data_IF_236422159570
#
_entry.id   IF_236422159570
#
_cell.length_a   1.000
_cell.length_b   1.000
_cell.length_c   1.000
_cell.angle_alpha   90.00
_cell.angle_beta   90.00
_cell.angle_gamma   90.00
#
_symmetry.space_group_name_H-M   'P 1'
#
loop_
_entity.id
_entity.type
_entity.pdbx_description
1 polymer ?
#
# COMPACT_ATOMS: atom_id res chain seq x y z
N UNK A 1 9.93 6.38 26.86
CA UNK A 1 8.99 5.47 27.07
C UNK A 1 9.14 4.82 25.14
N UNK A 2 8.37 3.97 25.43
CA UNK A 2 7.71 3.20 23.70
C UNK A 2 6.91 4.26 23.69
N UNK A 3 6.24 4.29 22.17
CA UNK A 3 5.38 4.49 21.32
C UNK A 3 4.39 4.05 21.93
N UNK A 4 4.40 2.69 21.81
CA UNK A 4 3.14 1.40 22.02
C UNK A 4 2.61 1.89 23.77
N UNK A 5 2.92 2.75 24.68
CA UNK A 5 2.52 3.32 25.57
C UNK A 5 1.23 4.56 25.25
N UNK A 6 1.65 5.30 24.38
CA UNK A 6 1.33 6.42 23.89
C UNK A 6 -0.46 5.93 22.81
N UNK A 7 0.33 5.02 22.55
CA UNK A 7 -1.33 4.38 21.41
C UNK A 7 -1.78 3.37 21.96
N UNK A 8 -2.02 3.10 23.59
CA UNK A 8 -2.69 2.32 24.37
C UNK A 8 -3.48 4.09 25.02
N UNK A 9 -3.01 4.79 24.88
CA UNK A 9 -4.16 6.18 25.67
C UNK A 9 -4.43 6.99 24.54
N UNK A 10 -4.27 6.30 23.52
CA UNK A 10 -4.96 7.20 22.40
C UNK A 10 -6.11 6.67 22.06
N UNK A 11 -5.92 4.95 21.80
CA UNK A 11 -6.83 4.13 21.75
C UNK A 11 -7.86 3.65 22.71
N UNK A 12 -7.83 4.41 23.79
CA UNK A 12 -8.84 4.68 24.57
C UNK A 12 -9.50 6.01 24.45
N UNK A 13 -9.18 6.66 23.41
CA UNK A 13 -10.08 7.76 23.16
C UNK A 13 -11.11 7.46 22.39
N UNK A 14 -10.19 6.95 21.36
CA UNK A 14 -10.70 6.44 20.18
C UNK A 14 -12.30 5.39 20.69
N UNK A 15 -11.86 4.40 21.18
CA UNK A 15 -13.22 3.66 21.56
C UNK A 15 -14.07 4.16 23.01
N UNK A 16 -13.81 5.22 23.18
CA UNK A 16 -14.81 6.05 23.81
C UNK A 16 -15.93 6.32 23.05
N UNK A 17 -15.49 6.60 22.14
CA UNK A 17 -16.63 7.58 20.82
C UNK A 17 -16.99 6.40 19.38
N UNK A 18 -16.83 5.04 20.03
CA UNK A 18 -16.43 4.00 18.77
C UNK A 18 -18.02 3.77 18.73
N UNK A 19 -18.91 3.77 17.27
CA UNK A 19 -19.83 3.43 17.01
C UNK A 19 -20.19 2.31 15.97
N UNK A 20 -18.66 1.44 15.48
CA UNK A 20 -18.77 0.67 13.98
C UNK A 20 -18.51 -0.97 14.50
N UNK A 21 -18.97 -0.97 15.80
CA UNK A 21 -18.73 -2.48 15.89
C UNK A 21 -19.87 -3.56 14.93
N UNK A 22 -20.70 -3.25 14.33
CA UNK A 22 -21.84 -4.30 13.35
C UNK A 22 -21.39 -3.68 12.05
N UNK A 23 -20.44 -3.20 11.62
CA UNK A 23 -19.94 -2.99 10.66
C UNK A 23 -19.18 -4.81 9.84
N UNK A 24 -20.09 -5.22 8.36
CA UNK A 24 -19.55 -6.39 8.30
C UNK A 24 -18.17 -6.65 7.50
N UNK A 25 -17.36 -7.54 7.68
CA UNK A 25 -16.19 -8.05 7.11
C UNK A 25 -16.14 -7.62 5.61
N UNK A 26 -16.56 -8.20 4.81
CA UNK A 26 -16.63 -7.71 3.41
C UNK A 26 -16.65 -5.82 3.44
N UNK A 27 -15.70 -5.43 2.06
CA UNK A 27 -15.79 -3.78 2.19
C UNK A 27 -16.90 -3.39 1.43
N UNK A 28 -17.59 -2.86 1.94
CA UNK A 28 -18.66 -1.74 1.52
C UNK A 28 -18.77 -1.06 0.08
N UNK A 29 -17.61 -0.86 -0.56
CA UNK A 29 -17.15 -0.09 -1.66
C UNK A 29 -16.61 -1.29 -2.94
N UNK A 30 -16.29 -2.43 -2.34
CA UNK A 30 -15.84 -3.65 -2.79
C UNK A 30 -14.08 -2.61 -3.36
N UNK A 31 -13.36 -1.99 -3.03
CA UNK A 31 -11.95 -1.92 -3.67
C UNK A 31 -11.45 -2.73 -2.61
N UNK A 32 -9.82 -2.43 -2.97
CA UNK A 32 -8.58 -2.65 -2.78
C UNK A 32 -8.10 -1.68 -3.22
N UNK A 33 -7.49 -0.81 -2.26
CA UNK A 33 -6.08 -0.27 -2.11
C UNK A 33 -4.95 -0.92 -1.84
N UNK A 34 -4.13 -0.73 -2.66
CA UNK A 34 -2.42 -0.74 -2.38
C UNK A 34 -1.64 0.65 -2.48
N UNK A 35 -1.48 0.95 -1.49
CA UNK A 35 -0.25 1.61 -1.45
C UNK A 35 0.97 1.90 -0.29
N UNK A 36 1.76 2.74 -0.57
CA UNK A 36 3.00 2.42 -0.05
C UNK A 36 3.44 2.73 1.55
N UNK A 37 3.81 2.05 2.44
CA UNK A 37 3.94 2.06 4.29
C UNK A 37 4.38 3.82 4.81
N UNK A 38 4.44 4.50 3.46
CA UNK A 38 5.08 5.83 3.76
C UNK A 38 4.40 6.24 5.04
N UNK A 39 4.48 6.79 6.18
CA UNK A 39 4.29 7.54 7.15
C UNK A 39 3.14 8.74 7.45
N UNK A 40 3.64 9.63 6.05
CA UNK A 40 2.91 10.99 5.38
C UNK A 40 1.98 10.81 4.44
N UNK A 41 1.36 9.26 4.28
CA UNK A 41 0.47 9.15 3.67
C UNK A 41 -0.47 7.88 4.72
N UNK A 42 -1.97 8.66 5.23
CA UNK A 42 -2.86 8.15 5.43
C UNK A 42 -3.85 7.81 4.01
N UNK A 43 -3.73 6.62 3.88
CA UNK A 43 -4.82 6.65 2.38
C UNK A 43 -6.25 6.33 2.80
N UNK A 44 -6.77 6.23 3.68
CA UNK A 44 -8.48 6.18 4.08
C UNK A 44 -8.23 7.60 4.06
N UNK A 45 -8.22 9.02 4.80
CA UNK A 45 -8.07 10.10 4.52
C UNK A 45 -8.15 11.08 3.27
N UNK A 46 -6.29 10.30 2.50
CA UNK A 46 -6.57 11.09 1.43
C UNK A 46 -7.52 10.61 0.04
N UNK A 47 -8.58 9.24 0.22
CA UNK A 47 -9.14 8.78 -0.37
C UNK A 47 -10.38 9.20 0.30
N UNK A 48 -10.61 9.75 1.00
CA UNK A 48 -11.93 10.08 1.38
C UNK A 48 -12.68 8.45 2.10
N UNK A 49 -11.91 7.74 2.42
CA UNK A 49 -12.44 6.62 2.75
C UNK A 49 -12.91 6.35 4.63
N UNK A 50 -13.92 5.89 4.41
CA UNK A 50 -15.04 5.29 6.03
C UNK A 50 -14.36 3.87 6.32
N UNK A 51 -13.90 3.73 7.77
CA UNK A 51 -13.84 2.23 8.39
C UNK A 51 -15.02 1.35 7.31
N UNK A 52 -14.85 0.01 6.84
CA UNK A 52 -15.46 -0.79 5.89
C UNK A 52 -15.57 -0.14 4.69
N UNK A 53 -15.24 0.86 4.16
CA UNK A 53 -15.16 0.77 2.70
C UNK A 53 -14.48 0.10 2.00
N UNK A 54 -13.13 0.21 2.18
CA UNK A 54 -12.01 -0.76 1.18
C UNK A 54 -11.02 -1.23 2.20
N UNK A 55 -10.60 -2.29 1.91
CA UNK A 55 -9.30 -3.07 2.11
C UNK A 55 -7.98 -2.06 1.55
N UNK A 56 -7.28 -1.37 2.88
CA UNK A 56 -6.01 -1.10 2.46
C UNK A 56 -4.70 -2.00 2.64
N UNK A 57 -3.91 -2.44 1.47
CA UNK A 57 -2.82 -2.94 1.79
C UNK A 57 -1.61 -2.18 1.55
N UNK A 58 -0.72 -2.05 2.41
CA UNK A 58 0.89 -1.46 2.70
C UNK A 58 2.16 -2.32 2.62
N UNK A 59 3.03 -1.49 1.72
CA UNK A 59 4.08 -2.23 1.46
C UNK A 59 4.78 -1.27 1.22
N UNK A 60 6.25 -1.31 1.24
CA UNK A 60 7.42 -0.31 0.71
C UNK A 60 7.29 -0.44 -0.96
N UNK A 61 7.20 0.92 -0.79
CA UNK A 61 6.82 1.38 -2.49
C UNK A 61 5.28 1.62 -2.69
N UNK A 62 4.51 0.34 -2.19
CA UNK A 62 3.23 -0.10 -2.97
C UNK A 62 3.29 -0.70 -4.01
N UNK A 63 4.09 -1.76 -3.66
CA UNK A 63 4.68 -2.56 -5.14
C UNK A 63 3.42 -3.44 -4.77
N UNK A 64 2.89 -3.96 -6.24
CA UNK A 64 1.47 -4.92 -6.51
C UNK A 64 2.32 -6.81 -6.47
N UNK A 65 3.44 -6.94 -6.78
CA UNK A 65 3.90 -8.17 -6.61
C UNK A 65 3.63 -8.83 -5.19
N UNK A 66 4.18 -7.12 -4.35
CA UNK A 66 3.90 -8.02 -2.60
C UNK A 66 2.81 -7.87 -2.16
N UNK A 67 1.88 -6.82 -2.97
CA UNK A 67 0.64 -7.28 -2.05
C UNK A 67 -0.57 -8.34 -2.94
N UNK A 68 0.32 -8.95 -3.79
CA UNK A 68 -0.52 -9.80 -4.63
C UNK A 68 -1.07 -10.88 -4.34
N UNK A 69 -0.61 -11.33 -3.03
CA UNK A 69 -1.07 -12.63 -2.05
C UNK A 69 -2.50 -11.87 -1.24
N UNK A 70 -2.70 -10.63 -0.48
CA UNK A 70 -3.62 -9.94 -0.23
C UNK A 70 -4.82 -9.31 -1.45
N UNK A 71 -4.15 -8.72 -2.55
CA UNK A 71 -5.53 -8.64 -3.39
C UNK A 71 -5.99 -9.78 -4.07
N UNK A 72 -5.71 -11.00 -4.13
CA UNK A 72 -6.21 -12.70 -4.29
C UNK A 72 -7.24 -12.53 -3.48
N UNK A 73 -6.92 -12.62 -1.42
CA UNK A 73 -7.86 -13.11 -0.74
C UNK A 73 -9.03 -11.84 -1.06
N UNK A 74 -8.55 -10.44 -0.75
CA UNK A 74 -9.53 -9.83 -1.01
C UNK A 74 -10.96 -10.31 -2.10
N UNK A 75 -10.68 -10.24 -3.44
CA UNK A 75 -11.27 -10.96 -4.36
C UNK A 75 -12.24 -11.77 -3.78
N UNK A 76 -11.25 -12.89 -3.42
CA UNK A 76 -11.84 -14.46 -3.76
C UNK A 76 -13.09 -14.64 -2.68
N UNK A 77 -12.23 -13.87 -1.30
CA UNK A 77 -13.17 -14.64 -0.34
C UNK A 77 -13.85 -13.13 0.56
N UNK A 78 -13.79 -12.17 -0.22
CA UNK A 78 -14.37 -10.48 0.42
C UNK A 78 -15.15 -9.72 -0.78
N UNK A 79 -14.73 -10.10 -1.93
CA UNK A 79 -15.77 -9.67 -2.74
C UNK A 79 -15.52 -8.27 -3.38
N UNK A 80 -13.93 -8.06 -3.33
CA UNK A 80 -13.63 -7.35 -3.68
C UNK A 80 -13.63 -7.03 -5.59
N UNK A 81 -14.13 -5.75 -6.12
CA UNK A 81 -13.92 -5.79 -7.47
C UNK A 81 -13.46 -4.39 -8.11
N UNK A 82 -12.42 -4.04 -7.66
CA UNK A 82 -11.73 -2.86 -7.68
C UNK A 82 -10.48 -2.45 -7.22
N UNK A 83 -9.33 -2.11 -7.81
CA UNK A 83 -7.74 -2.26 -7.64
C UNK A 83 -7.61 -0.55 -7.81
N UNK A 84 -7.28 -0.05 -6.68
CA UNK A 84 -6.47 1.17 -6.68
C UNK A 84 -5.12 1.23 -6.75
N UNK A 85 -3.96 1.34 -6.89
CA UNK A 85 -2.51 1.70 -6.58
C UNK A 85 -2.26 2.93 -6.67
N UNK A 86 -1.76 3.33 -5.16
CA UNK A 86 -0.88 4.62 -4.84
C UNK A 86 0.13 4.80 -4.78
N UNK A 87 1.28 5.07 -5.53
CA UNK A 87 2.37 5.27 -4.96
C UNK A 87 2.78 7.07 -4.47
N UNK A 88 3.57 7.25 -4.39
CA UNK A 88 4.05 8.48 -4.19
C UNK A 88 4.92 8.92 -3.99
N UNK A 89 5.55 10.57 -4.38
CA UNK A 89 6.63 11.44 -4.54
C UNK A 89 6.97 11.13 -3.62
N UNK A 90 8.90 11.54 -3.81
CA UNK A 90 9.88 11.15 -2.49
C UNK A 90 9.65 9.91 -2.12
N UNK A 91 9.25 8.96 -2.52
CA UNK A 91 9.12 7.92 -2.38
C UNK A 91 10.95 7.04 -1.71
N UNK A 92 11.55 6.39 -0.03
CA UNK A 92 12.55 5.98 -0.29
C UNK A 92 12.83 4.75 -1.24
N UNK A 93 11.66 4.43 -2.50
CA UNK A 93 12.18 2.95 -3.00
C UNK A 93 13.33 3.97 -4.05
N UNK A 94 12.65 5.22 -4.47
CA UNK A 94 13.95 5.75 -5.79
C UNK A 94 14.84 5.66 -5.16
N UNK A 95 15.44 6.09 -3.97
CA UNK A 95 17.04 6.20 -3.24
C UNK A 95 18.06 5.67 -3.44
N UNK A 96 17.80 4.08 -3.49
CA UNK A 96 18.32 2.57 -3.48
C UNK A 96 18.30 1.78 -4.60
N UNK A 97 19.23 1.00 -4.58
CA UNK A 97 19.13 -0.23 -5.78
C UNK A 97 19.38 -1.31 -4.70
N UNK A 98 18.91 -2.47 -5.41
CA UNK A 98 18.55 -3.84 -4.60
C UNK A 98 20.38 -4.02 -4.07
N UNK A 99 21.06 -4.18 -4.98
CA UNK A 99 22.72 -3.98 -4.20
C UNK A 99 23.08 -3.29 -3.69
N UNK A 100 22.99 -2.09 -3.44
CA UNK A 100 22.83 -1.04 -2.48
C UNK A 100 22.51 -1.27 -1.32
N UNK A 101 21.30 -2.05 -1.13
CA UNK A 101 20.70 -1.92 0.00
C UNK A 101 21.11 -3.48 0.79
N UNK A 102 21.67 -4.21 -0.29
CA UNK A 102 22.43 -5.90 -0.07
C UNK A 102 23.24 -5.60 0.78
N UNK A 103 23.83 -4.96 0.11
CA UNK A 103 25.78 -4.68 0.55
C UNK A 103 25.87 -3.99 2.10
N UNK A 104 24.59 -3.04 2.14
CA UNK A 104 24.66 -2.34 3.43
C UNK A 104 24.08 -3.31 4.46
N UNK A 105 23.05 -4.04 4.25
CA UNK A 105 22.42 -5.13 5.23
C UNK A 105 23.85 -6.08 5.41
N UNK A 106 24.80 -6.33 4.47
CA UNK A 106 25.83 -7.39 4.69
C UNK A 106 26.90 -6.63 5.68
N UNK A 107 26.86 -4.90 5.60
CA UNK A 107 27.94 -4.80 6.14
C UNK A 107 27.63 -3.84 7.72
N UNK A 108 26.52 -4.34 7.78
CA UNK A 108 25.81 -3.47 9.25
C UNK A 108 25.42 -4.25 9.99
N UNK A 109 24.92 -5.80 9.34
CA UNK A 109 24.02 -6.65 10.27
C UNK A 109 24.59 -7.95 9.91
N UNK A 110 26.40 -8.08 9.16
CA UNK A 110 27.14 -9.50 8.42
C UNK A 110 26.04 -10.34 8.15
N UNK A 111 24.98 -9.88 7.60
CA UNK A 111 24.37 -11.22 7.13
C UNK A 111 23.63 -11.01 5.24
N UNK A 112 23.33 -12.20 4.75
CA UNK A 112 23.27 -12.73 3.68
C UNK A 112 21.86 -12.33 2.92
N UNK A 113 21.46 -11.42 2.28
CA UNK A 113 20.38 -11.22 1.80
C UNK A 113 19.86 -10.85 0.54
N UNK A 114 20.88 -11.71 -0.52
CA UNK A 114 20.82 -11.88 -1.85
C UNK A 114 19.42 -12.31 -2.54
N UNK A 115 18.66 -13.43 -1.66
CA UNK A 115 17.38 -14.05 -1.83
C UNK A 115 16.26 -13.08 -1.71
N UNK A 116 16.50 -12.16 -1.36
CA UNK A 116 15.29 -10.97 -1.44
C UNK A 116 15.74 -9.95 -2.37
N UNK A 117 13.93 -9.60 -3.00
CA UNK A 117 14.01 -8.58 -3.56
C UNK A 117 13.49 -7.65 -3.19
N UNK A 118 13.97 -6.17 -3.16
CA UNK A 118 13.57 -5.12 -2.34
C UNK A 118 12.83 -4.26 -3.37
N UNK A 119 12.97 -4.63 -4.65
CA UNK A 119 11.76 -3.96 -5.44
C UNK A 119 12.11 -2.14 -5.37
N UNK A 120 13.22 -1.70 -5.43
CA UNK A 120 13.12 -0.15 -5.65
C UNK A 120 12.72 -0.13 -6.93
N UNK A 121 12.54 0.93 -7.80
CA UNK A 121 12.35 2.11 -8.57
C UNK A 121 12.93 3.23 -8.77
N UNK A 122 12.96 3.39 -10.39
CA UNK A 122 13.65 4.74 -10.67
C UNK A 122 13.39 5.97 -10.80
N UNK A 123 11.67 5.58 -11.48
CA UNK A 123 10.17 6.48 -11.86
C UNK A 123 9.60 6.78 -11.21
N UNK A 124 8.58 7.07 -10.71
CA UNK A 124 7.73 7.40 -9.83
C UNK A 124 6.02 6.77 -10.64
N UNK A 125 6.08 7.18 -11.91
CA UNK A 125 5.04 7.52 -12.73
C UNK A 125 4.86 5.93 -13.74
N UNK A 126 6.14 5.77 -13.55
CA UNK A 126 6.77 4.28 -14.24
C UNK A 126 6.19 2.94 -13.78
N UNK A 127 6.71 3.31 -12.15
CA UNK A 127 6.46 2.62 -11.48
C UNK A 127 5.04 1.96 -11.28
N UNK A 128 4.11 2.91 -10.88
CA UNK A 128 2.48 2.90 -11.32
C UNK A 128 2.04 1.85 -12.12
N UNK A 129 2.64 2.45 -13.46
CA UNK A 129 1.86 1.94 -14.51
C UNK A 129 2.80 0.17 -14.85
N UNK A 130 4.05 0.16 -14.23
CA UNK A 130 4.41 -1.22 -14.14
C UNK A 130 3.57 -1.80 -12.95
N UNK A 131 3.40 -1.61 -12.07
CA UNK A 131 2.71 -2.38 -11.17
C UNK A 131 0.40 -2.41 -11.50
N UNK A 132 0.55 -1.54 -12.30
CA UNK A 132 -0.87 -1.81 -13.06
C UNK A 132 -0.82 -2.78 -13.79
N UNK A 133 -0.14 -3.07 -14.66
CA UNK A 133 0.29 -4.52 -15.83
C UNK A 133 0.56 -5.49 -15.06
N UNK A 134 1.38 -5.48 -14.22
CA UNK A 134 1.11 -6.78 -13.33
C UNK A 134 0.40 -7.67 -12.66
N UNK A 135 -0.71 -6.44 -12.02
CA UNK A 135 -2.11 -7.25 -12.02
C UNK A 135 -3.22 -7.37 -12.66
N UNK A 136 -2.82 -6.42 -13.59
CA UNK A 136 -3.75 -6.97 -15.16
C UNK A 136 -3.65 -7.91 -15.97
N UNK A 137 -2.18 -8.47 -15.79
CA UNK A 137 -1.41 -9.71 -16.47
C UNK A 137 -1.72 -11.21 -15.84
N UNK A 138 -1.53 -11.05 -14.57
CA UNK A 138 -1.94 -11.98 -13.47
C UNK A 138 -3.17 -12.70 -13.19
N UNK A 139 -2.77 -14.36 -13.77
CA UNK A 139 -4.19 -14.71 -14.09
C UNK A 139 -5.10 -15.35 -12.55
N UNK A 140 -4.34 -14.65 -11.35
CA UNK A 140 -4.89 -14.51 -10.27
C UNK A 140 -5.47 -13.09 -9.97
N UNK A 141 -6.06 -12.32 -10.56
CA UNK A 141 -6.39 -11.38 -10.39
C UNK A 141 -7.32 -11.26 -11.73
N UNK A 142 -8.82 -10.63 -10.61
CA UNK A 142 -10.20 -10.75 -11.84
C UNK A 142 -10.22 -9.62 -12.60
N UNK A 143 -10.95 -10.06 -13.77
CA UNK A 143 -10.80 -8.57 -15.08
C UNK A 143 -11.36 -7.63 -14.37
N UNK A 144 -11.04 -7.16 -13.82
CA UNK A 144 -11.83 -5.76 -12.94
C UNK A 144 -11.40 -4.37 -13.58
N UNK A 145 -11.87 -3.35 -12.53
CA UNK A 145 -11.43 -1.74 -13.13
C UNK A 145 -9.89 -1.76 -12.12
N UNK A 146 -8.66 -1.11 -12.57
CA UNK A 146 -7.15 -1.10 -11.86
C UNK A 146 -6.68 0.26 -12.45
N UNK A 147 -6.78 0.89 -11.40
CA UNK A 147 -5.90 2.61 -11.73
C UNK A 147 -5.27 2.75 -10.88
N UNK A 148 -4.39 3.97 -11.56
CA UNK A 148 -3.14 4.01 -10.68
C UNK A 148 -3.14 5.42 -10.21
N UNK A 149 -2.34 6.38 -9.31
CA UNK A 149 -2.08 7.59 -8.70
C UNK A 149 -1.04 7.70 -7.93
N UNK A 150 -0.64 8.95 -8.28
CA UNK A 150 0.55 9.38 -7.48
C UNK A 150 -0.49 10.43 -6.35
N UNK A 151 0.42 10.13 -5.07
CA UNK A 151 0.34 10.76 -4.27
C UNK A 151 1.90 12.36 -3.97
N UNK A 152 0.52 13.20 -4.01
CA UNK A 152 2.29 14.18 -3.59
C UNK A 152 1.83 14.41 -2.14
N UNK A 153 3.05 14.32 -1.21
CA UNK A 153 3.57 14.46 -0.05
C UNK A 153 3.71 15.86 0.09
N UNK A 154 3.84 16.66 -0.78
CA UNK A 154 3.99 18.22 -0.11
C UNK A 154 2.66 18.64 -0.08
N UNK A 155 1.80 18.28 -1.07
CA UNK A 155 0.61 19.11 -1.61
C UNK A 155 -0.93 18.39 -0.87
N UNK A 156 -0.47 17.00 -0.30
CA UNK A 156 -1.63 15.45 -0.43
C UNK A 156 -2.82 15.51 -1.57
N UNK A 157 -2.39 16.02 -2.71
CA UNK A 157 -3.33 15.57 -3.49
C UNK A 157 -3.09 14.02 -3.95
N UNK A 158 -3.51 14.00 -4.97
CA UNK A 158 -3.33 12.33 -6.15
C UNK A 158 -3.80 12.91 -7.34
N UNK A 159 -2.93 12.48 -8.20
CA UNK A 159 -2.87 12.85 -9.77
C UNK A 159 -3.01 11.08 -10.17
N UNK A 160 -3.93 11.36 -11.42
CA UNK A 160 -4.25 10.25 -11.84
C UNK A 160 -2.94 9.94 -12.74
N UNK A 161 -2.72 8.44 -12.73
CA UNK A 161 -1.67 8.06 -13.92
C UNK A 161 -2.61 7.43 -15.29
N UNK A 162 -2.20 8.04 -16.25
CA UNK A 162 -2.81 7.31 -17.13
C UNK A 162 -1.74 6.67 -18.47
N UNK A 163 -2.46 5.61 -18.81
CA UNK A 163 -1.10 4.70 -19.52
C UNK A 163 -1.82 4.03 -20.66
#
# INVERSE_FOLDING_TARGET
>A
MPASTEFEAANKQYAATFDKGTLPLPPGRKVAVVACMDARLDPAKALGLAEGDAHVIRNAGGRTVDALRSVVISQQLLGTREIVIVHHTDCGMLTFSDEQLRAKVRRDLGEDVDHISFLPFGDVKQSVLDDVQVLRKSPLVLDVPISGYIYDVTSGKIERVDG
#
